data_IF_033483131963
#
_entry.id   IF_033483131963
#
_cell.length_a   1.000
_cell.length_b   1.000
_cell.length_c   1.000
_cell.angle_alpha   90.00
_cell.angle_beta   90.00
_cell.angle_gamma   90.00
#
_symmetry.space_group_name_H-M   'P 1'
#
loop_
_entity.id
_entity.type
_entity.pdbx_description
1 polymer ?
#
# COMPACT_ATOMS: atom_id res chain seq x y z
N UNK A 1 -43.67 -25.52 14.52
CA UNK A 1 -42.70 -23.57 14.40
C UNK A 1 -41.49 -23.16 14.98
N UNK A 2 -41.51 -23.26 15.84
CA UNK A 2 -39.97 -23.19 16.51
C UNK A 2 -38.64 -23.65 15.78
N UNK A 3 -38.50 -24.78 15.66
CA UNK A 3 -37.24 -25.50 14.88
C UNK A 3 -37.06 -24.58 13.33
N UNK A 4 -37.81 -24.09 12.80
CA UNK A 4 -37.67 -23.30 11.39
C UNK A 4 -37.11 -22.01 11.66
N UNK A 5 -37.72 -20.75 12.80
CA UNK A 5 -37.27 -20.00 13.02
C UNK A 5 -35.83 -20.24 13.25
N UNK A 6 -35.27 -20.69 14.17
CA UNK A 6 -33.82 -21.02 14.45
C UNK A 6 -32.72 -21.28 13.62
N UNK A 7 -33.29 -22.33 12.40
CA UNK A 7 -32.42 -22.40 11.01
C UNK A 7 -32.39 -21.16 10.17
N UNK A 8 -33.33 -20.10 10.19
CA UNK A 8 -33.29 -19.00 9.36
C UNK A 8 -32.20 -17.61 10.40
N UNK A 9 -32.32 -18.12 11.26
CA UNK A 9 -31.83 -16.89 11.95
C UNK A 9 -30.59 -17.10 11.80
N UNK A 10 -30.41 -18.76 11.74
CA UNK A 10 -28.62 -18.98 11.82
C UNK A 10 -28.22 -19.24 10.32
N UNK A 11 -28.77 -19.62 9.40
CA UNK A 11 -28.33 -19.06 8.13
C UNK A 11 -28.28 -17.60 7.59
N UNK A 12 -29.45 -16.54 8.24
CA UNK A 12 -28.57 -14.91 8.38
C UNK A 12 -27.29 -14.56 8.70
N UNK A 13 -27.05 -15.52 10.35
CA UNK A 13 -26.10 -15.05 10.66
C UNK A 13 -24.54 -15.34 10.22
N UNK A 14 -24.31 -16.46 9.50
CA UNK A 14 -23.86 -17.19 8.92
C UNK A 14 -23.44 -16.31 7.25
N UNK A 15 -24.57 -15.97 6.82
CA UNK A 15 -24.48 -14.85 5.11
C UNK A 15 -23.42 -14.05 5.84
N UNK A 16 -24.24 -13.32 7.10
CA UNK A 16 -23.22 -12.09 7.47
C UNK A 16 -21.63 -12.05 7.45
N UNK A 17 -21.40 -13.13 7.54
CA UNK A 17 -19.90 -12.89 7.73
C UNK A 17 -19.02 -13.27 6.56
N UNK A 18 -19.63 -13.57 5.54
CA UNK A 18 -18.71 -13.78 4.17
C UNK A 18 -18.92 -12.70 3.25
N UNK A 19 -19.20 -11.10 3.83
CA UNK A 19 -19.73 -10.23 2.87
C UNK A 19 -18.46 -9.19 3.44
N UNK A 20 -17.28 -9.30 4.14
CA UNK A 20 -16.27 -8.81 4.47
C UNK A 20 -15.22 -9.11 3.43
N UNK A 21 -15.42 -8.65 2.27
CA UNK A 21 -14.85 -8.65 0.88
C UNK A 21 -13.32 -7.81 1.42
N UNK A 22 -12.31 -8.86 0.99
CA UNK A 22 -11.13 -8.63 1.37
C UNK A 22 -10.44 -7.40 0.62
N UNK A 23 -10.66 -6.26 0.59
CA UNK A 23 -10.08 -4.83 0.35
C UNK A 23 -9.01 -4.50 0.95
N UNK A 24 -7.76 -4.90 1.22
CA UNK A 24 -6.61 -4.18 2.02
C UNK A 24 -6.72 -2.89 2.42
N UNK A 25 -6.81 -2.18 3.50
CA UNK A 25 -6.82 -1.35 3.70
C UNK A 25 -5.45 -0.60 4.14
N UNK A 26 -5.41 0.76 3.88
CA UNK A 26 -3.75 1.24 4.46
C UNK A 26 -3.87 0.81 5.92
N UNK A 27 -4.82 0.83 6.92
CA UNK A 27 -4.73 0.48 8.28
C UNK A 27 -4.67 -0.88 8.30
N UNK A 28 -5.01 -2.14 7.74
CA UNK A 28 -4.64 -3.29 7.98
C UNK A 28 -3.21 -3.48 6.88
N UNK A 29 -2.63 -3.17 6.02
CA UNK A 29 -1.66 -3.01 5.51
C UNK A 29 -0.49 -3.03 6.98
N UNK A 30 -0.54 -1.84 7.35
CA UNK A 30 0.53 -1.19 7.94
C UNK A 30 0.63 -2.39 9.59
N UNK A 31 -0.63 -2.57 10.22
CA UNK A 31 -1.01 -3.65 10.90
C UNK A 31 -0.62 -5.03 10.70
N UNK A 32 -0.45 -5.52 9.81
CA UNK A 32 0.54 -6.46 9.54
C UNK A 32 1.80 -7.09 9.70
N UNK A 33 2.50 -7.30 10.67
CA UNK A 33 4.19 -7.33 11.03
C UNK A 33 4.31 -7.88 9.87
N UNK A 34 3.65 -8.68 8.82
CA UNK A 34 4.37 -9.85 7.71
C UNK A 34 4.61 -8.76 6.45
N UNK A 35 3.67 -7.36 6.23
CA UNK A 35 3.60 -6.16 5.44
C UNK A 35 4.47 -5.50 5.14
N UNK A 36 5.43 -5.52 6.43
CA UNK A 36 6.32 -4.79 6.94
C UNK A 36 7.57 -5.02 6.10
N UNK A 37 8.23 -4.35 5.13
CA UNK A 37 9.68 -4.42 4.45
C UNK A 37 11.03 -4.00 4.95
N UNK A 38 10.94 -3.16 6.03
CA UNK A 38 11.77 -2.27 6.79
C UNK A 38 11.76 -1.06 6.28
N UNK A 39 12.50 -0.47 7.31
CA UNK A 39 12.77 1.42 7.03
C UNK A 39 14.20 1.77 6.95
N UNK A 40 14.33 3.37 6.88
CA UNK A 40 15.21 3.96 6.83
C UNK A 40 15.16 5.07 6.91
N UNK A 41 16.54 5.93 7.31
CA UNK A 41 16.53 7.56 7.31
C UNK A 41 17.35 7.49 5.90
N UNK A 42 16.71 8.98 5.63
CA UNK A 42 17.17 9.73 4.03
C UNK A 42 18.04 10.56 4.54
N UNK A 43 18.80 10.52 3.46
CA UNK A 43 20.37 11.94 3.90
C UNK A 43 19.51 13.52 3.50
N UNK A 44 18.44 13.60 2.84
CA UNK A 44 17.48 14.39 2.67
C UNK A 44 15.92 14.28 3.41
N UNK A 45 15.65 16.15 3.33
CA UNK A 45 14.51 16.68 4.06
C UNK A 45 12.96 15.49 3.88
N UNK A 46 12.01 15.70 4.27
CA UNK A 46 10.79 14.97 4.25
C UNK A 46 10.44 15.41 2.52
N UNK A 47 10.37 16.62 2.48
CA UNK A 47 9.55 17.46 1.18
C UNK A 47 10.42 16.79 0.10
N UNK A 48 11.67 16.60 0.26
CA UNK A 48 12.62 16.90 -0.85
C UNK A 48 12.88 14.81 -1.46
N UNK A 49 12.64 14.29 -0.49
CA UNK A 49 12.59 12.40 -0.02
C UNK A 49 11.60 11.88 -0.54
N UNK A 50 9.86 12.68 -0.38
CA UNK A 50 8.79 12.84 -0.92
C UNK A 50 9.03 12.87 -2.54
N UNK A 51 9.21 14.02 -2.86
CA UNK A 51 9.25 14.11 -4.06
C UNK A 51 9.91 13.54 -4.87
N UNK A 52 11.18 12.94 -4.60
CA UNK A 52 11.86 11.96 -5.01
C UNK A 52 11.15 10.60 -5.33
N UNK A 53 10.62 9.92 -4.59
CA UNK A 53 9.91 8.60 -3.92
C UNK A 53 8.98 8.99 -4.86
N UNK A 54 7.89 9.57 -4.77
CA UNK A 54 7.11 9.65 -5.90
C UNK A 54 7.00 9.56 -7.44
N UNK A 55 8.02 10.37 -7.85
CA UNK A 55 8.49 10.59 -9.10
C UNK A 55 8.44 9.03 -9.42
N UNK A 56 9.84 8.47 -8.81
CA UNK A 56 10.12 7.15 -9.02
C UNK A 56 9.19 6.00 -8.51
N UNK A 57 8.65 6.24 -7.89
CA UNK A 57 7.43 5.36 -7.93
C UNK A 57 6.21 5.13 -8.95
N UNK A 58 6.09 6.55 -9.29
CA UNK A 58 5.07 6.37 -10.58
C UNK A 58 5.80 6.46 -12.01
N UNK A 59 6.85 6.24 -12.30
CA UNK A 59 8.06 5.71 -13.04
C UNK A 59 7.83 4.41 -13.38
N UNK A 60 7.89 3.56 -11.72
CA UNK A 60 8.38 2.16 -11.75
C UNK A 60 7.14 1.72 -11.72
N UNK A 61 5.98 2.20 -10.58
CA UNK A 61 4.99 1.11 -10.13
C UNK A 61 3.83 1.47 -10.80
N UNK A 62 3.43 2.64 -11.93
CA UNK A 62 2.84 2.39 -12.70
C UNK A 62 2.27 1.93 -13.97
N UNK A 63 1.44 1.09 -14.14
CA UNK A 63 1.59 0.17 -15.52
C UNK A 63 0.40 -0.46 -15.60
N UNK A 64 0.42 -1.32 -16.56
CA UNK A 64 -1.18 -2.17 -17.13
C UNK A 64 -0.94 -3.61 -16.35
N UNK A 65 -1.28 -4.12 -15.30
CA UNK A 65 -0.84 -5.30 -15.03
C UNK A 65 -2.16 -6.43 -15.99
N UNK A 66 -1.59 -7.71 -15.71
CA UNK A 66 -2.73 -8.77 -16.31
C UNK A 66 -3.88 -8.63 -16.56
N UNK A 67 -4.97 -8.78 -17.62
CA UNK A 67 -6.09 -8.38 -17.48
C UNK A 67 -6.83 -7.08 -17.71
N UNK A 68 -5.71 -6.44 -18.20
CA UNK A 68 -5.74 -4.88 -18.61
C UNK A 68 -6.10 -3.85 -17.13
N UNK A 69 -6.09 -4.90 -15.80
CA UNK A 69 -6.42 -3.72 -14.76
C UNK A 69 -4.96 -2.80 -14.43
N UNK A 70 -5.55 -1.36 -14.53
CA UNK A 70 -4.43 -0.28 -14.33
C UNK A 70 -4.06 -0.32 -13.11
N UNK A 71 -2.46 -0.36 -12.93
CA UNK A 71 -1.83 -0.37 -11.35
C UNK A 71 -1.52 1.31 -10.71
N UNK A 72 -2.07 2.03 -10.55
CA UNK A 72 -1.58 3.02 -9.91
C UNK A 72 -1.03 3.47 -8.89
N UNK A 73 -0.39 5.37 -8.76
CA UNK A 73 0.31 5.29 -7.57
C UNK A 73 -0.53 6.69 -7.26
N UNK A 74 -1.30 6.48 -5.92
CA UNK A 74 -1.55 7.83 -4.97
C UNK A 74 -0.65 8.10 -3.99
N UNK A 75 -0.16 9.57 -4.22
CA UNK A 75 0.21 10.07 -3.48
C UNK A 75 -0.18 11.22 -2.46
N UNK A 76 0.18 11.81 -1.44
CA UNK A 76 -0.45 12.69 -0.53
C UNK A 76 0.73 12.83 0.68
N UNK A 77 0.70 14.57 0.77
CA UNK A 77 2.38 15.23 1.14
C UNK A 77 1.31 16.20 2.49
N UNK A 78 1.55 15.98 3.60
CA UNK A 78 1.38 17.11 4.65
C UNK A 78 2.66 18.03 4.73
N UNK A 79 2.28 19.17 4.34
CA UNK A 79 3.53 20.13 4.25
C UNK A 79 3.49 20.77 5.72
N UNK A 80 2.62 20.81 6.77
CA UNK A 80 2.59 21.38 8.12
C UNK A 80 3.63 20.29 9.17
N UNK A 81 2.66 18.96 8.81
CA UNK A 81 3.32 17.86 9.47
C UNK A 81 4.75 17.14 9.24
N UNK A 82 5.13 17.53 7.53
CA UNK A 82 5.84 16.98 7.17
C UNK A 82 6.26 15.45 6.97
N UNK A 83 4.76 14.95 6.72
CA UNK A 83 4.47 13.01 6.30
C UNK A 83 3.99 13.30 5.10
N UNK A 84 3.89 11.72 4.69
CA UNK A 84 3.59 11.62 2.95
C UNK A 84 3.43 10.12 3.38
N UNK A 85 2.67 10.01 2.33
CA UNK A 85 2.52 8.45 1.74
C UNK A 85 2.14 7.82 0.48
N UNK A 86 2.58 7.76 -0.19
CA UNK A 86 2.70 6.73 -1.55
C UNK A 86 2.34 5.48 -1.72
N UNK A 87 1.70 5.22 -1.97
CA UNK A 87 0.36 4.46 -2.31
C UNK A 87 0.23 3.46 -3.57
N UNK A 88 0.94 2.68 -3.89
CA UNK A 88 0.74 1.63 -5.03
C UNK A 88 -0.72 0.91 -5.10
N UNK A 89 -1.79 1.08 -5.76
CA UNK A 89 -2.86 0.02 -5.82
C UNK A 89 -3.91 -0.40 -7.01
N UNK A 90 -3.96 -1.37 -6.82
CA UNK A 90 -4.63 -2.28 -8.06
C UNK A 90 -6.30 -1.65 -8.26
N UNK A 91 -6.02 -1.31 -8.93
CA UNK A 91 -7.60 -1.14 -9.69
C UNK A 91 -8.07 -2.60 -10.47
N UNK A 92 -8.86 -2.94 -9.63
CA UNK A 92 -9.80 -4.38 -10.09
C UNK A 92 -11.42 -3.95 -10.39
N UNK A 93 -12.21 -4.79 -11.15
CA UNK A 93 -13.60 -4.76 -10.70
C UNK A 93 -14.11 -3.47 -9.58
N UNK A 94 -13.46 -2.05 -10.07
CA UNK A 94 -14.56 -0.88 -9.57
C UNK A 94 -13.32 -0.79 -7.85
N UNK A 95 -12.78 -2.05 -7.51
CA UNK A 95 -12.30 -1.62 -6.12
C UNK A 95 -11.04 -1.47 -6.43
N UNK A 96 -9.99 -0.60 -5.57
CA UNK A 96 -8.51 0.19 -5.00
C UNK A 96 -8.17 -0.98 -3.66
N UNK A 97 -7.04 -2.06 -4.68
CA UNK A 97 -6.76 -2.57 -3.50
C UNK A 97 -5.26 -2.49 -3.54
N UNK A 98 -4.60 -1.75 -2.19
CA UNK A 98 -3.49 -1.40 -1.70
C UNK A 98 -2.36 -2.71 -1.93
N UNK A 99 -1.36 -2.56 -2.73
CA UNK A 99 -0.50 -3.40 -2.54
C UNK A 99 1.21 -3.31 -1.87
N UNK A 100 0.99 -1.92 -2.01
CA UNK A 100 2.05 -1.59 -1.11
C UNK A 100 2.14 -0.01 -0.96
N UNK A 101 2.46 0.45 0.16
CA UNK A 101 2.57 2.12 0.84
C UNK A 101 4.14 2.39 1.12
N UNK A 102 4.29 3.10 0.74
CA UNK A 102 5.39 3.91 1.04
C UNK A 102 5.71 5.35 2.51
N UNK A 103 5.62 5.31 3.21
CA UNK A 103 5.37 5.88 4.61
C UNK A 103 6.71 7.22 4.72
N UNK A 104 6.42 8.23 4.56
CA UNK A 104 7.66 9.29 4.91
C UNK A 104 7.25 10.11 6.17
N UNK A 105 8.04 9.86 7.33
CA UNK A 105 7.81 10.58 8.60
C UNK A 105 9.08 12.20 8.75
N UNK A 106 8.93 12.76 9.37
CA UNK A 106 9.92 13.77 9.63
C UNK A 106 10.28 13.13 11.03
N UNK A 107 11.51 13.10 11.13
CA UNK A 107 12.46 12.95 12.17
C UNK A 107 14.23 13.02 12.32
N UNK A 108 14.04 14.34 13.05
CA UNK A 108 15.41 15.28 13.33
C UNK A 108 15.66 15.68 11.68
N UNK A 109 14.94 16.44 11.57
CA UNK A 109 15.10 17.53 10.02
C UNK A 109 15.15 16.58 8.77
N UNK A 110 15.51 14.84 9.26
CA UNK A 110 15.34 13.95 8.24
C UNK A 110 14.40 13.03 7.80
N UNK A 111 13.86 12.57 6.72
CA UNK A 111 12.86 11.47 6.28
C UNK A 111 13.23 10.10 7.09
N UNK A 112 12.17 9.37 8.04
CA UNK A 112 12.07 8.39 7.56
C UNK A 112 11.65 7.58 6.92
N UNK A 113 11.69 6.94 6.44
CA UNK A 113 11.09 5.96 5.06
C UNK A 113 10.43 4.42 5.80
N UNK A 114 9.57 4.17 5.84
CA UNK A 114 8.88 2.93 6.63
C UNK A 114 7.99 2.38 4.94
N UNK A 115 8.49 1.21 4.39
CA UNK A 115 7.91 0.54 3.17
C UNK A 115 7.07 -0.80 4.31
N UNK A 116 6.10 -0.91 3.29
CA UNK A 116 5.05 -1.76 3.88
C UNK A 116 4.31 -2.55 1.97
N UNK A 117 4.66 -3.60 2.02
CA UNK A 117 3.77 -4.57 0.90
C UNK A 117 3.14 -5.50 0.84
N UNK A 118 2.39 -6.07 0.49
CA UNK A 118 1.58 -6.95 0.59
C UNK A 118 2.26 -8.60 -0.45
N UNK A 119 3.49 -9.03 0.93
CA UNK A 119 4.00 -10.32 0.16
C UNK A 119 2.96 -11.00 0.41
N UNK A 120 2.01 -11.22 -0.97
CA UNK A 120 1.85 -12.99 -1.23
C UNK A 120 0.35 -12.51 -1.51
N UNK A 121 -0.21 -13.38 -2.38
CA UNK A 121 -1.60 -13.84 -2.05
C UNK A 121 -2.18 -13.74 -3.32
N UNK A 122 -2.07 -12.44 -4.11
CA UNK A 122 -3.12 -11.79 -5.02
C UNK A 122 -1.94 -11.12 -6.26
N UNK A 123 -0.78 -10.97 -5.44
CA UNK A 123 -0.23 -10.72 -6.72
C UNK A 123 0.66 -11.08 -8.16
N UNK A 124 -0.18 -12.02 -8.45
CA UNK A 124 0.13 -12.95 -10.01
C UNK A 124 0.37 -11.71 -10.85
N UNK A 125 1.96 -10.96 -11.12
CA UNK A 125 1.98 -10.00 -11.76
C UNK A 125 2.14 -8.63 -11.26
N UNK A 126 1.46 -8.09 -10.26
CA UNK A 126 1.72 -7.00 -9.45
C UNK A 126 3.54 -6.61 -9.13
N UNK A 127 4.30 -5.47 -9.29
CA UNK A 127 5.94 -5.73 -9.27
C UNK A 127 5.14 -4.38 -7.56
N UNK A 128 6.08 -5.36 -7.17
CA UNK A 128 6.38 -4.76 -5.45
C UNK A 128 7.90 -4.35 -5.51
N UNK A 129 7.95 -2.99 -4.76
CA UNK A 129 9.38 -3.07 -4.67
C UNK A 129 9.59 -3.56 -2.81
N UNK A 130 11.20 -3.56 -2.99
CA UNK A 130 11.60 -3.82 -1.74
C UNK A 130 12.50 -2.63 -1.26
N UNK A 131 12.61 -2.63 -0.18
CA UNK A 131 13.39 -1.21 0.95
C UNK A 131 14.38 -1.13 0.31
N UNK A 132 15.28 -2.19 -0.75
CA UNK A 132 16.83 -1.91 -1.52
C UNK A 132 16.50 -0.70 -2.68
N UNK A 133 15.55 -1.34 -3.17
CA UNK A 133 14.85 -0.38 -4.52
C UNK A 133 14.82 0.88 -4.10
N UNK A 134 14.05 0.92 -2.75
CA UNK A 134 13.48 2.76 -2.09
C UNK A 134 14.61 3.20 -1.78
N UNK A 135 15.54 2.77 -0.79
CA UNK A 135 16.84 3.36 -0.96
C UNK A 135 17.71 3.77 -2.06
N UNK A 136 17.45 3.00 -2.93
CA UNK A 136 18.26 3.69 -4.57
C UNK A 136 17.86 4.73 -4.90
N UNK A 137 16.15 4.66 -4.55
CA UNK A 137 15.25 5.59 -5.35
C UNK A 137 15.37 7.03 -4.64
N UNK A 138 15.73 6.66 -2.97
CA UNK A 138 15.78 7.93 -2.43
C UNK A 138 17.36 9.01 -2.45
N UNK A 139 18.22 7.92 -2.98
CA UNK A 139 19.74 8.40 -3.23
C UNK A 139 19.30 9.30 -4.65
N UNK A 140 18.42 9.47 -5.53
CA UNK A 140 18.44 9.60 -6.79
C UNK A 140 18.84 9.02 -7.91
N UNK A 141 19.25 7.75 -8.07
CA UNK A 141 18.82 6.52 -8.37
C UNK A 141 17.56 6.70 -9.44
N UNK A 142 17.48 6.75 -10.91
CA UNK A 142 16.87 6.26 -11.92
C UNK A 142 16.19 5.10 -11.92
N UNK A 143 16.47 4.56 -11.89
CA UNK A 143 16.27 3.03 -12.38
C UNK A 143 15.10 1.82 -11.52
N UNK A 144 14.34 1.31 -12.39
CA UNK A 144 13.48 0.27 -11.86
C UNK A 144 14.44 -0.78 -11.70
#
# INVERSE_FOLDING_TARGET
MALKVKYVALVTLLCSIVLSGCAITVSELKSRQSSYDGSFTSMTGPSDTYRTLRDMARQCLEYEALLGNPVIVLSEFDGERKEGEINQKLLADGLLINNTLIEIESHDDKAKVSLYTTKNILSTGIRSPNISDIKRWAKGERTC
#
